data_IF_052989151483
#
_entry.id   IF_052989151483
#
_cell.length_a   1.000
_cell.length_b   1.000
_cell.length_c   1.000
_cell.angle_alpha   90.00
_cell.angle_beta   90.00
_cell.angle_gamma   90.00
#
_symmetry.space_group_name_H-M   'P 1'
#
loop_
_entity.id
_entity.type
_entity.pdbx_description
1 polymer ?
#
# COMPACT_ATOMS: atom_id res chain seq x y z
N UNK A 1 3.87 -25.07 -18.05
CA UNK A 1 2.52 -24.61 -17.65
C UNK A 1 0.81 -24.79 -18.91
N UNK A 2 1.47 -25.32 -19.64
CA UNK A 2 0.68 -25.66 -20.64
C UNK A 2 -0.14 -26.58 -20.86
N UNK A 3 -0.25 -27.51 -19.69
CA UNK A 3 -1.50 -28.86 -19.00
C UNK A 3 -2.01 -27.98 -18.06
N UNK A 4 -2.24 -26.75 -17.22
CA UNK A 4 -3.53 -26.92 -16.70
C UNK A 4 -4.82 -25.75 -17.32
N UNK A 5 -5.71 -26.13 -17.14
CA UNK A 5 -7.08 -25.41 -17.27
C UNK A 5 -6.85 -24.32 -16.39
N UNK A 6 -6.44 -22.91 -16.70
CA UNK A 6 -7.11 -21.77 -15.44
C UNK A 6 -8.23 -21.25 -15.27
N UNK A 7 -8.41 -21.27 -14.14
CA UNK A 7 -9.38 -19.79 -14.30
C UNK A 7 -8.76 -18.55 -14.30
N UNK A 8 -9.35 -17.35 -16.09
CA UNK A 8 -8.60 -16.39 -16.40
C UNK A 8 -9.98 -15.48 -15.56
N UNK A 9 -9.08 -14.17 -15.01
CA UNK A 9 -9.81 -13.09 -14.52
C UNK A 9 -10.77 -12.43 -15.41
N UNK A 10 -12.01 -11.69 -15.70
CA UNK A 10 -12.01 -10.70 -16.67
C UNK A 10 -12.13 -9.44 -16.11
N UNK A 11 -11.42 -8.49 -16.43
CA UNK A 11 -10.46 -7.32 -16.00
C UNK A 11 -11.81 -6.27 -16.34
N UNK A 12 -12.42 -5.17 -16.08
CA UNK A 12 -13.30 -3.94 -16.63
C UNK A 12 -12.18 -3.07 -17.61
N UNK A 13 -12.29 -3.05 -18.77
CA UNK A 13 -12.00 -2.11 -19.48
C UNK A 13 -11.34 -0.63 -19.08
N UNK A 14 -12.70 -0.16 -17.41
CA UNK A 14 -12.55 0.42 -16.69
C UNK A 14 -11.42 0.67 -15.96
N UNK A 15 -10.66 -0.44 -15.68
CA UNK A 15 -9.72 -0.70 -14.70
C UNK A 15 -9.13 0.46 -14.59
N UNK A 16 -7.80 0.60 -15.38
CA UNK A 16 -6.98 1.58 -16.02
C UNK A 16 -7.08 2.84 -15.54
N UNK A 17 -8.21 3.27 -15.71
CA UNK A 17 -8.62 4.68 -15.55
C UNK A 17 -9.39 4.97 -14.34
N UNK A 18 -9.75 4.06 -13.64
CA UNK A 18 -10.17 3.83 -12.06
C UNK A 18 -8.86 3.66 -11.05
N UNK A 19 -7.92 3.11 -11.39
CA UNK A 19 -6.82 3.15 -10.89
C UNK A 19 -5.97 4.53 -10.78
N UNK A 20 -5.52 5.01 -11.98
CA UNK A 20 -5.12 6.51 -12.26
C UNK A 20 -5.99 6.78 -11.52
N UNK A 21 -7.26 7.01 -11.55
CA UNK A 21 -8.38 8.16 -10.64
C UNK A 21 -7.86 7.93 -9.23
N UNK A 22 -8.05 7.02 -8.72
CA UNK A 22 -7.85 6.80 -6.99
C UNK A 22 -6.43 7.36 -6.64
N UNK A 23 -5.38 6.84 -7.52
CA UNK A 23 -4.12 7.18 -7.42
C UNK A 23 -3.69 8.99 -7.44
N UNK A 24 -4.50 9.41 -8.41
CA UNK A 24 -4.34 11.16 -8.69
C UNK A 24 -4.64 11.84 -7.33
N UNK A 25 -6.21 11.18 -6.88
CA UNK A 25 -7.04 12.34 -5.89
C UNK A 25 -6.05 11.60 -4.30
N UNK A 26 -5.38 10.37 -4.43
CA UNK A 26 -4.65 10.50 -2.94
C UNK A 26 -3.54 11.25 -3.30
N UNK A 27 -2.77 11.38 -4.32
CA UNK A 27 -1.68 11.97 -4.21
C UNK A 27 -2.37 13.25 -4.04
N UNK A 28 -2.82 14.01 -4.41
CA UNK A 28 -3.34 15.49 -4.53
C UNK A 28 -4.11 15.48 -2.76
N UNK A 29 -4.41 14.54 -1.99
CA UNK A 29 -4.69 14.70 -0.97
C UNK A 29 -3.54 14.85 0.13
N UNK A 30 -2.85 13.61 -0.03
CA UNK A 30 -1.40 13.82 0.38
C UNK A 30 -0.68 15.03 0.38
N UNK A 31 -0.32 15.11 -1.02
CA UNK A 31 0.54 16.37 -1.38
C UNK A 31 -0.21 17.70 -0.50
N UNK A 32 -1.42 18.39 -0.57
CA UNK A 32 -2.05 19.27 0.15
C UNK A 32 -1.70 19.27 1.41
N UNK A 33 -1.95 18.10 2.24
CA UNK A 33 -1.29 17.67 4.00
C UNK A 33 -0.17 18.37 4.30
N UNK A 34 0.89 18.13 2.97
CA UNK A 34 2.54 17.88 2.98
C UNK A 34 2.74 19.62 2.93
N UNK A 35 1.87 20.06 1.71
CA UNK A 35 2.61 21.83 1.47
C UNK A 35 1.75 22.46 2.10
N UNK A 36 0.46 22.34 2.96
CA UNK A 36 -0.19 22.90 4.19
C UNK A 36 0.43 23.00 5.53
N UNK A 37 1.53 22.16 5.71
CA UNK A 37 2.14 22.29 6.84
C UNK A 37 1.47 20.87 7.72
N UNK A 38 0.96 20.19 7.70
CA UNK A 38 0.07 19.57 8.23
C UNK A 38 0.73 17.95 8.33
N UNK A 39 1.81 18.16 8.60
CA UNK A 39 2.99 16.81 7.65
C UNK A 39 3.23 16.42 9.34
N UNK A 40 3.31 16.92 10.36
CA UNK A 40 3.94 16.80 11.47
C UNK A 40 3.33 16.07 12.36
N UNK A 41 3.90 15.43 13.10
CA UNK A 41 2.94 14.13 13.97
C UNK A 41 3.92 14.23 15.49
N UNK A 42 3.50 14.95 15.91
CA UNK A 42 4.07 15.63 17.29
C UNK A 42 3.61 15.01 18.61
N UNK A 43 5.31 14.17 18.94
CA UNK A 43 4.99 13.19 20.18
C UNK A 43 5.96 13.74 21.34
N UNK A 44 4.96 14.14 22.59
CA UNK A 44 4.73 14.73 23.53
C UNK A 44 4.98 12.96 25.00
N UNK A 45 6.05 13.55 25.73
CA UNK A 45 6.07 12.69 26.33
C UNK A 45 6.55 13.44 28.30
N UNK A 46 6.81 12.97 28.71
CA UNK A 46 6.74 13.83 30.64
C UNK A 46 8.12 13.47 31.00
N UNK A 47 9.32 12.72 29.86
CA UNK A 47 10.48 13.03 29.77
C UNK A 47 10.74 14.12 29.05
N UNK A 48 11.79 14.79 30.59
CA UNK A 48 12.78 16.36 30.13
C UNK A 48 13.38 16.29 28.77
N UNK A 49 14.08 15.27 28.25
CA UNK A 49 14.41 14.64 27.40
C UNK A 49 13.93 14.20 26.38
N UNK A 50 12.61 14.12 26.24
CA UNK A 50 11.88 13.11 25.17
C UNK A 50 12.34 11.63 24.79
N UNK A 51 11.85 11.11 24.35
CA UNK A 51 12.64 10.16 23.70
C UNK A 51 13.14 10.28 22.65
N UNK A 52 15.00 9.03 22.63
CA UNK A 52 15.76 9.30 21.71
C UNK A 52 15.46 8.83 20.46
N UNK A 53 15.62 9.85 19.30
CA UNK A 53 15.37 9.71 18.05
C UNK A 53 15.64 8.60 17.39
N UNK A 54 16.62 7.70 18.42
CA UNK A 54 16.96 6.26 17.41
C UNK A 54 15.49 5.04 17.64
N UNK A 55 14.96 6.06 19.01
CA UNK A 55 13.41 5.02 19.37
C UNK A 55 12.30 5.46 18.26
N UNK A 56 11.99 6.65 18.22
CA UNK A 56 11.23 7.34 17.39
C UNK A 56 11.05 6.47 16.22
N UNK A 57 11.81 6.05 15.26
CA UNK A 57 12.13 5.43 14.35
C UNK A 57 11.72 4.00 14.33
N UNK A 58 11.56 3.25 15.13
CA UNK A 58 10.98 1.96 15.68
C UNK A 58 9.17 2.15 15.75
N UNK A 59 8.70 3.23 15.98
CA UNK A 59 7.50 3.08 16.24
C UNK A 59 6.35 3.96 15.18
N UNK A 60 7.57 4.53 13.93
CA UNK A 60 7.93 5.10 12.85
C UNK A 60 6.37 5.03 11.85
N UNK A 61 6.60 3.33 11.79
CA UNK A 61 5.40 2.56 10.69
C UNK A 61 3.99 3.49 11.36
N UNK A 62 3.72 2.86 12.89
CA UNK A 62 2.18 2.77 13.32
C UNK A 62 1.51 4.50 13.28
N UNK A 63 2.70 5.45 13.64
CA UNK A 63 2.50 6.68 13.33
C UNK A 63 2.18 7.71 11.71
N UNK A 64 3.09 6.92 11.06
CA UNK A 64 2.80 7.74 9.63
C UNK A 64 1.64 6.87 8.93
N UNK A 65 1.15 5.56 9.42
CA UNK A 65 -0.36 4.98 9.17
C UNK A 65 -1.10 5.50 9.59
N UNK A 66 -1.18 5.85 10.92
CA UNK A 66 -2.30 6.57 11.32
C UNK A 66 -2.26 8.09 10.92
N UNK A 67 -1.21 8.95 10.92
CA UNK A 67 -1.27 10.18 10.32
C UNK A 67 -1.78 10.48 8.46
N UNK A 68 -1.66 9.28 7.97
CA UNK A 68 -2.13 9.06 6.75
C UNK A 68 -4.01 8.37 6.90
N UNK A 69 -4.10 8.16 7.60
CA UNK A 69 -5.30 7.79 8.09
C UNK A 69 -6.25 8.66 8.18
N UNK A 70 -6.00 9.64 9.41
CA UNK A 70 -6.57 11.06 9.92
C UNK A 70 -6.87 11.92 8.34
N UNK A 71 -5.19 12.17 7.63
CA UNK A 71 -5.79 12.70 6.30
C UNK A 71 -7.06 12.15 5.73
N UNK A 72 -7.25 11.24 5.43
CA UNK A 72 -8.15 11.06 4.53
C UNK A 72 -9.65 10.89 5.27
N UNK A 73 -9.36 10.62 6.71
CA UNK A 73 -10.52 10.95 7.70
C UNK A 73 -10.87 12.11 7.27
N UNK A 74 -9.91 13.46 8.12
CA UNK A 74 -10.56 14.59 7.88
C UNK A 74 -10.92 15.47 6.38
N UNK A 75 -10.62 14.49 4.92
CA UNK A 75 -11.28 14.77 3.73
C UNK A 75 -12.71 14.24 3.70
N UNK A 76 -12.73 12.86 4.46
CA UNK A 76 -13.62 12.27 4.20
C UNK A 76 -15.50 12.32 5.45
N UNK A 77 -14.76 13.28 6.17
CA UNK A 77 -15.92 14.22 7.13
C UNK A 77 -16.53 15.24 6.82
N UNK A 78 -15.39 15.67 5.70
CA UNK A 78 -16.03 17.22 4.85
C UNK A 78 -17.22 16.86 3.47
N UNK A 79 -18.43 16.54 3.37
CA UNK A 79 -19.76 15.67 2.68
C UNK A 79 -19.18 16.84 1.28
N UNK A 80 -18.48 17.94 1.14
CA UNK A 80 -18.45 18.76 0.37
C UNK A 80 -16.97 18.60 -0.29
N UNK A 81 -16.20 17.97 0.03
CA UNK A 81 -14.62 17.59 -0.23
C UNK A 81 -14.75 17.51 -1.98
N UNK A 82 -13.79 18.57 -2.47
CA UNK A 82 -13.76 18.59 -3.67
C UNK A 82 -13.08 17.16 -4.64
N UNK A 83 -12.69 16.21 -3.66
CA UNK A 83 -11.81 15.01 -4.28
C UNK A 83 -13.15 13.85 -4.05
N UNK A 84 -14.08 13.77 -4.08
CA UNK A 84 -15.77 12.99 -4.01
C UNK A 84 -14.91 11.71 -3.30
N UNK A 85 -14.04 11.64 -2.32
CA UNK A 85 -13.81 10.52 -1.26
C UNK A 85 -15.24 10.92 0.09
N UNK A 86 -16.03 9.67 -0.82
CA UNK A 86 -16.77 9.65 0.27
C UNK A 86 -16.52 8.84 1.86
N UNK A 87 -15.59 7.76 1.83
CA UNK A 87 -15.25 7.18 2.91
C UNK A 87 -13.88 6.72 3.55
N UNK A 88 -13.52 6.63 4.45
CA UNK A 88 -11.73 6.23 4.57
C UNK A 88 -12.21 5.44 6.13
N UNK A 89 -11.78 3.71 6.16
CA UNK A 89 -11.64 3.19 7.13
C UNK A 89 -10.41 2.25 7.38
N UNK A 90 -10.27 2.26 8.32
CA UNK A 90 -8.97 1.59 8.82
C UNK A 90 -9.49 -0.03 8.43
N UNK A 91 -8.48 -0.64 8.34
CA UNK A 91 -8.07 -2.11 7.65
C UNK A 91 -8.28 -2.82 9.20
N UNK A 92 -8.73 -3.78 9.21
CA UNK A 92 -8.78 -4.81 10.04
C UNK A 92 -7.26 -5.73 10.83
N UNK A 93 -7.34 -5.88 12.25
CA UNK A 93 -6.01 -6.89 12.19
C UNK A 93 -5.98 -7.94 11.16
N UNK A 94 -5.10 -8.20 10.98
CA UNK A 94 -4.06 -9.18 9.77
C UNK A 94 -5.18 -9.51 8.46
N UNK A 95 -5.58 -8.20 7.48
CA UNK A 95 -5.75 -7.50 6.62
C UNK A 95 -4.66 -6.95 5.93
N UNK A 96 -4.70 -7.25 4.04
CA UNK A 96 -3.44 -6.70 4.05
C UNK A 96 -2.76 -5.45 3.63
N UNK A 97 -3.94 -4.80 4.20
CA UNK A 97 -3.78 -3.25 3.85
C UNK A 97 -4.33 -2.67 5.21
N UNK A 98 -3.55 -1.30 5.24
CA UNK A 98 -4.35 -0.60 6.62
C UNK A 98 -5.15 0.51 5.91
N UNK A 99 -5.90 0.71 5.03
CA UNK A 99 -6.83 1.92 4.94
C UNK A 99 -7.92 1.16 3.80
N UNK A 100 -9.27 1.84 4.02
CA UNK A 100 -9.83 1.16 2.49
C UNK A 100 -10.32 2.83 2.20
N UNK A 101 -10.45 3.15 1.04
CA UNK A 101 -11.20 4.25 0.78
C UNK A 101 -11.99 3.95 -0.10
N UNK A 102 -13.00 4.59 -0.41
CA UNK A 102 -14.20 4.73 -1.53
C UNK A 102 -14.80 6.42 -1.93
N UNK A 103 -14.31 6.38 -3.28
CA UNK A 103 -14.45 7.30 -3.92
C UNK A 103 -15.80 7.61 -4.76
N UNK A 104 -16.61 8.29 -5.16
CA UNK A 104 -17.68 8.54 -5.66
C UNK A 104 -17.06 9.59 -7.10
N UNK A 105 -17.59 8.61 -8.33
CA UNK A 105 -16.98 9.50 -9.75
C UNK A 105 -18.03 9.43 -10.39
N UNK A 106 -19.09 10.48 -10.42
CA UNK A 106 -19.73 12.07 -11.65
C UNK A 106 -20.37 11.00 -12.80
N UNK A 107 -18.64 10.85 -13.64
CA UNK A 107 -18.79 11.25 -15.02
C UNK A 107 -18.34 9.86 -15.55
N UNK A 108 -18.78 9.03 -17.04
CA UNK A 108 -19.89 9.20 -17.46
C UNK A 108 -21.20 9.01 -16.50
N UNK A 109 -21.12 7.89 -15.55
CA UNK A 109 -22.22 7.68 -14.80
C UNK A 109 -21.98 7.26 -13.62
N UNK A 110 -22.87 8.04 -12.63
CA UNK A 110 -22.30 7.58 -11.10
C UNK A 110 -21.81 6.13 -10.99
N UNK A 111 -20.75 6.40 -10.35
CA UNK A 111 -20.04 4.91 -10.31
C UNK A 111 -18.82 5.06 -8.71
N UNK A 112 -18.71 4.34 -8.22
CA UNK A 112 -17.85 4.20 -6.36
C UNK A 112 -16.62 3.30 -6.82
N UNK A 113 -15.84 3.75 -6.85
CA UNK A 113 -14.60 3.09 -7.05
C UNK A 113 -13.76 3.06 -5.58
N UNK A 114 -13.88 1.76 -4.68
CA UNK A 114 -13.12 1.14 -3.65
C UNK A 114 -11.69 0.64 -4.31
N UNK A 115 -10.59 1.37 -3.20
CA UNK A 115 -9.21 0.68 -3.05
C UNK A 115 -8.72 0.34 -1.72
N UNK A 116 -8.53 -0.34 -1.53
CA UNK A 116 -7.25 -1.00 -0.56
C UNK A 116 -5.87 -0.32 -0.61
N UNK A 117 -5.43 0.40 0.61
CA UNK A 117 -4.28 1.12 0.50
C UNK A 117 -3.36 0.35 1.72
N UNK A 118 -2.09 0.02 1.31
CA UNK A 118 -0.99 -0.24 2.11
C UNK A 118 0.34 0.88 2.32
N UNK A 119 0.01 1.33 3.68
CA UNK A 119 0.86 2.34 3.95
C UNK A 119 2.14 2.06 4.06
N UNK A 120 3.47 2.65 3.60
CA UNK A 120 4.59 2.43 4.10
C UNK A 120 5.61 3.23 4.72
N UNK A 121 5.69 3.47 5.32
CA UNK A 121 7.01 4.47 6.44
C UNK A 121 8.14 4.38 6.06
N UNK A 122 9.08 5.20 5.54
CA UNK A 122 10.84 4.92 5.34
C UNK A 122 11.05 6.10 5.64
N UNK A 123 12.21 5.88 6.40
CA UNK A 123 13.30 6.62 7.41
C UNK A 123 13.93 7.39 6.09
N UNK A 124 13.99 8.72 5.92
CA UNK A 124 15.29 9.26 5.46
C UNK A 124 16.83 9.46 6.13
N UNK A 125 16.39 9.05 7.82
CA UNK A 125 17.79 8.91 8.29
C UNK A 125 18.61 7.68 8.30
N UNK A 126 17.62 6.99 7.79
CA UNK A 126 18.35 5.49 8.00
C UNK A 126 18.55 5.06 6.90
N UNK A 127 19.83 4.64 6.18
CA UNK A 127 20.45 3.63 5.34
C UNK A 127 19.44 2.75 4.81
N UNK A 128 19.05 2.12 3.62
CA UNK A 128 18.52 1.52 3.35
C UNK A 128 17.23 1.16 3.38
N UNK A 129 16.38 2.39 4.62
CA UNK A 129 15.30 2.15 4.85
C UNK A 129 14.24 2.10 3.39
N UNK A 130 13.04 1.65 3.63
CA UNK A 130 12.24 1.08 2.17
C UNK A 130 12.58 -0.26 1.51
N UNK A 131 14.09 -0.47 1.48
CA UNK A 131 14.47 -1.71 0.59
C UNK A 131 13.72 -2.62 1.13
N UNK A 132 12.79 -3.38 -0.29
CA UNK A 132 12.77 -4.66 0.03
C UNK A 132 11.56 -5.20 0.90
N UNK A 133 10.65 -4.28 1.77
CA UNK A 133 9.52 -4.36 2.45
C UNK A 133 8.73 -5.29 2.33
N UNK A 134 8.17 -6.08 3.04
CA UNK A 134 7.07 -7.08 2.88
C UNK A 134 5.86 -6.32 2.86
N UNK A 135 4.94 -6.84 1.52
CA UNK A 135 3.61 -6.21 1.04
C UNK A 135 2.60 -7.02 1.83
N UNK A 136 2.35 -8.43 1.15
CA UNK A 136 1.18 -9.43 1.17
C UNK A 136 2.06 -10.90 0.52
N UNK A 137 0.92 -11.66 1.54
CA UNK A 137 1.25 -13.12 1.65
C UNK A 137 1.35 -13.41 -0.49
N UNK A 138 2.02 -14.07 -0.81
CA UNK A 138 1.62 -14.43 -2.64
C UNK A 138 0.53 -15.41 -2.17
N UNK A 139 0.13 -16.40 -1.30
CA UNK A 139 -1.34 -16.80 -1.86
C UNK A 139 -2.45 -15.49 -1.99
N UNK A 140 -2.92 -14.94 -0.83
CA UNK A 140 -3.43 -13.99 -0.20
C UNK A 140 -3.46 -13.19 -1.47
N UNK A 141 -2.79 -12.06 -2.27
CA UNK A 141 -3.16 -11.21 -3.09
C UNK A 141 -3.40 -11.62 -4.60
N UNK A 142 -2.54 -13.21 -4.83
CA UNK A 142 -3.03 -13.66 -6.31
C UNK A 142 -4.76 -14.07 -6.58
N UNK A 143 -5.13 -14.71 -4.96
CA UNK A 143 -6.23 -15.10 -4.80
C UNK A 143 -7.84 -13.93 -5.05
N UNK A 144 -7.09 -12.69 -4.34
CA UNK A 144 -7.82 -11.50 -4.10
C UNK A 144 -8.34 -10.84 -5.91
N UNK A 145 -7.02 -10.87 -6.30
CA UNK A 145 -7.06 -10.53 -8.10
C UNK A 145 -7.55 -11.66 -8.87
N UNK A 146 -7.84 -13.31 -8.61
CA UNK A 146 -9.02 -13.85 -9.20
C UNK A 146 -10.00 -13.65 -8.81
N UNK A 147 -10.43 -13.55 -8.00
CA UNK A 147 -11.58 -13.10 -7.58
C UNK A 147 -12.36 -11.94 -7.51
N UNK A 148 -11.83 -11.00 -7.39
CA UNK A 148 -12.31 -9.82 -7.86
C UNK A 148 -10.76 -8.90 -8.26
N UNK A 149 -11.52 -9.09 -10.68
CA UNK A 149 -10.59 -8.57 -11.00
C UNK A 149 -10.30 -7.45 -11.24
N UNK A 150 -10.96 -6.73 -10.64
CA UNK A 150 -11.17 -5.33 -10.60
C UNK A 150 -10.56 -4.63 -9.42
N UNK A 151 -10.08 -5.42 -8.40
CA UNK A 151 -9.43 -5.18 -7.17
C UNK A 151 -8.25 -4.01 -6.97
N UNK A 152 -8.32 -2.86 -6.68
CA UNK A 152 -7.09 -1.90 -6.83
C UNK A 152 -6.52 -1.67 -5.21
N UNK A 153 -5.51 -2.31 -5.53
CA UNK A 153 -4.44 -2.31 -4.06
C UNK A 153 -3.11 -1.64 -4.26
N UNK A 154 -3.30 -0.39 -3.23
CA UNK A 154 -2.16 0.79 -3.77
C UNK A 154 -1.18 0.37 -2.55
N UNK A 155 -0.31 1.22 -2.76
CA UNK A 155 0.90 0.91 -2.17
C UNK A 155 0.81 2.49 -1.84
N UNK A 156 1.15 3.49 -1.05
CA UNK A 156 1.22 4.58 -0.22
C UNK A 156 2.55 4.67 0.20
N UNK A 157 3.47 5.20 -0.19
CA UNK A 157 4.88 5.19 0.41
C UNK A 157 4.95 6.41 0.95
N UNK A 158 5.74 6.57 2.27
CA UNK A 158 5.48 7.80 2.56
C UNK A 158 6.99 8.19 3.62
N UNK A 159 8.07 9.04 3.16
CA UNK A 159 9.23 9.50 3.86
C UNK A 159 8.90 10.07 4.67
N UNK A 160 9.99 9.92 5.69
CA UNK A 160 9.94 10.89 6.77
C UNK A 160 11.29 11.14 7.64
N UNK A 161 11.23 12.41 8.15
CA UNK A 161 12.61 12.25 8.73
C UNK A 161 12.22 12.72 10.56
N UNK A 162 13.23 12.21 11.28
CA UNK A 162 12.99 12.45 13.01
C UNK A 162 13.12 13.73 13.56
N UNK A 163 13.16 14.89 14.00
CA UNK A 163 13.85 15.62 14.75
C UNK A 163 13.05 16.05 15.88
N UNK A 164 14.15 16.62 17.48
CA UNK A 164 13.70 17.44 18.59
C UNK A 164 13.83 18.65 18.20
N UNK A 165 12.50 19.13 18.73
CA UNK A 165 12.14 20.71 19.89
C UNK A 165 12.02 21.35 20.74
N UNK A 166 12.78 22.04 21.38
CA UNK A 166 12.50 22.02 22.69
C UNK A 166 11.41 23.03 23.38
N UNK A 167 10.64 22.99 23.82
CA UNK A 167 9.34 23.70 23.96
C UNK A 167 9.91 24.78 25.16
N UNK A 168 9.63 26.19 24.70
CA UNK A 168 10.31 27.33 25.58
C UNK A 168 10.03 27.52 26.53
N UNK A 169 8.61 27.11 27.22
CA UNK A 169 7.45 27.16 28.23
C UNK A 169 8.31 26.06 29.39
N UNK A 170 7.97 24.96 28.83
CA UNK A 170 8.32 23.94 29.67
C UNK A 170 9.67 23.35 30.00
N UNK A 171 10.77 23.93 29.42
CA UNK A 171 11.66 23.39 28.94
C UNK A 171 12.05 21.87 28.18
N UNK A 172 10.97 21.41 27.97
CA UNK A 172 11.01 20.02 27.37
C UNK A 172 11.34 19.82 26.19
N UNK A 173 12.31 18.32 25.32
CA UNK A 173 12.25 17.99 24.44
C UNK A 173 10.75 17.41 23.75
N UNK A 174 10.26 17.89 22.90
CA UNK A 174 9.16 17.00 21.98
C UNK A 174 10.15 16.33 20.81
N UNK A 175 9.59 15.26 20.56
CA UNK A 175 10.00 14.59 19.01
C UNK A 175 8.76 14.74 18.46
N UNK A 176 9.44 15.63 16.76
CA UNK A 176 8.93 15.43 16.04
C UNK A 176 8.86 14.72 14.90
N UNK A 177 8.13 14.14 14.50
CA UNK A 177 7.92 13.32 13.45
C UNK A 177 7.27 14.06 11.81
N UNK A 178 8.15 14.14 10.91
CA UNK A 178 7.87 14.84 9.85
C UNK A 178 7.45 14.35 8.25
N UNK A 179 6.32 14.27 8.26
CA UNK A 179 6.03 13.44 6.67
C UNK A 179 7.14 14.33 5.50
N UNK A 180 8.06 13.99 4.45
CA UNK A 180 8.75 14.83 3.81
C UNK A 180 8.11 14.60 2.30
N UNK A 181 7.70 13.95 2.19
CA UNK A 181 7.62 13.14 0.52
C UNK A 181 6.85 11.76 0.78
N UNK A 182 6.19 11.42 -0.69
CA UNK A 182 5.77 10.38 -0.68
C UNK A 182 5.06 10.29 -2.02
N UNK A 183 5.22 8.68 -2.73
CA UNK A 183 4.68 7.95 -3.84
C UNK A 183 3.72 6.93 -3.62
N UNK A 184 2.88 7.20 -4.49
CA UNK A 184 1.58 6.08 -4.41
C UNK A 184 1.63 5.33 -5.94
N UNK A 185 1.55 4.31 -5.58
CA UNK A 185 1.36 2.76 -6.43
C UNK A 185 0.10 1.82 -6.94
N UNK A 186 -0.25 1.93 -7.97
CA UNK A 186 -0.79 0.23 -8.07
C UNK A 186 0.19 -0.74 -8.07
N UNK A 187 -0.16 -1.64 -7.07
CA UNK A 187 0.82 -2.70 -6.65
C UNK A 187 0.49 -3.57 -8.64
N UNK A 188 -0.32 -3.96 -9.02
CA UNK A 188 -0.88 -4.51 -10.27
C UNK A 188 0.21 -3.85 -11.34
N UNK A 189 0.58 -2.87 -11.15
CA UNK A 189 1.05 -1.81 -12.24
C UNK A 189 3.12 -1.81 -11.96
N UNK A 190 3.27 -2.15 -11.00
CA UNK A 190 4.62 -2.51 -10.24
C UNK A 190 5.82 -3.09 -11.11
N UNK A 191 6.70 -2.67 -11.68
CA UNK A 191 7.61 -3.54 -12.92
C UNK A 191 7.59 -4.83 -12.52
N UNK A 192 8.30 -5.52 -13.15
CA UNK A 192 8.79 -7.29 -12.89
C UNK A 192 10.04 -6.79 -12.13
N UNK A 193 10.98 -6.08 -12.60
CA UNK A 193 12.47 -5.53 -11.79
C UNK A 193 12.45 -5.51 -10.35
N UNK A 194 11.10 -4.78 -9.98
CA UNK A 194 10.76 -4.24 -8.38
C UNK A 194 9.60 -4.99 -7.29
N UNK A 195 9.27 -5.96 -8.77
CA UNK A 195 8.96 -6.53 -7.52
C UNK A 195 9.57 -8.23 -6.93
N UNK A 196 9.84 -9.13 -5.65
CA UNK A 196 10.32 -9.76 -5.93
C UNK A 196 9.35 -10.40 -4.68
N UNK A 197 9.99 -11.47 -4.77
CA UNK A 197 9.10 -12.94 -3.58
C UNK A 197 10.15 -13.49 -2.63
N UNK A 198 10.29 -13.42 -1.51
CA UNK A 198 10.46 -13.86 -0.19
C UNK A 198 10.25 -15.17 0.46
N UNK A 199 10.88 -16.15 0.02
CA UNK A 199 10.43 -17.25 0.01
C UNK A 199 10.49 -18.04 2.06
N UNK A 200 10.45 -16.98 2.93
CA UNK A 200 11.21 -17.45 4.24
C UNK A 200 9.58 -17.41 4.95
N UNK A 201 8.48 -16.95 4.82
CA UNK A 201 6.90 -16.93 5.79
C UNK A 201 6.24 -17.50 4.64
N UNK A 202 5.72 -18.23 5.49
CA UNK A 202 4.42 -19.30 5.12
C UNK A 202 4.58 -19.29 3.60
N UNK A 203 3.33 -19.01 2.75
CA UNK A 203 3.49 -19.03 1.38
C UNK A 203 4.43 -17.69 0.88
N UNK A 204 5.50 -17.67 1.31
CA UNK A 204 6.32 -16.21 0.54
C UNK A 204 5.15 -15.02 1.00
N UNK A 205 6.11 -14.27 0.81
CA UNK A 205 5.86 -12.63 0.76
C UNK A 205 5.81 -11.78 -0.49
N UNK A 206 5.48 -10.97 -1.33
CA UNK A 206 5.64 -9.85 -2.13
C UNK A 206 6.28 -9.12 -1.60
N UNK A 207 7.63 -8.60 -1.83
CA UNK A 207 8.29 -7.46 -2.12
C UNK A 207 8.56 -6.66 -2.60
N UNK A 208 8.69 -4.94 -2.63
CA UNK A 208 9.00 -4.54 -3.40
C UNK A 208 10.73 -4.20 -3.56
N UNK A 209 10.89 -3.90 -4.20
CA UNK A 209 12.91 -3.54 -4.31
C UNK A 209 13.13 -2.44 -3.62
N UNK A 210 12.90 -1.14 -3.84
CA UNK A 210 12.81 -0.07 -3.38
C UNK A 210 10.97 1.12 -3.36
N UNK A 211 10.32 0.39 -1.80
CA UNK A 211 8.84 0.77 -1.86
C UNK A 211 8.84 2.62 -2.04
N UNK A 212 9.56 3.34 -2.79
CA UNK A 212 9.70 4.60 -2.68
C UNK A 212 10.03 5.22 -4.53
N UNK A 213 11.13 4.32 -5.02
CA UNK A 213 11.08 4.67 -6.32
C UNK A 213 10.88 2.80 -6.95
N UNK A 214 9.88 2.81 -7.89
CA UNK A 214 9.53 2.00 -8.97
C UNK A 214 9.21 2.19 -9.95
N UNK A 215 9.80 1.60 -11.22
CA UNK A 215 9.16 1.49 -12.36
C UNK A 215 7.44 1.12 -12.48
N UNK A 216 7.02 1.65 -13.90
CA UNK A 216 5.52 1.23 -13.73
C UNK A 216 5.43 0.81 -15.16
N UNK A 217 4.79 -0.01 -15.63
CA UNK A 217 4.12 -0.78 -16.35
C UNK A 217 2.87 -1.52 -16.68
N UNK A 218 1.90 -0.55 -17.61
CA UNK A 218 1.03 -1.31 -18.00
C UNK A 218 0.76 -3.01 -17.71
N UNK A 219 -0.91 -3.24 -17.38
CA UNK A 219 -0.93 -4.60 -17.62
C UNK A 219 -2.21 -4.91 -17.17
N UNK A 220 -2.47 -6.32 -17.75
CA UNK A 220 -4.13 -6.84 -17.34
C UNK A 220 -3.60 -7.74 -15.73
N UNK A 221 -5.04 -7.87 -14.97
CA UNK A 221 -4.92 -8.42 -14.08
C UNK A 221 -4.78 -10.22 -14.30
N UNK A 222 -4.94 -10.59 -15.61
CA UNK A 222 -4.24 -11.83 -16.21
C UNK A 222 -2.60 -12.10 -16.40
N UNK A 223 -2.19 -11.10 -16.80
CA UNK A 223 -0.69 -11.09 -16.80
C UNK A 223 -0.05 -10.70 -15.36
N UNK A 224 -0.90 -9.67 -14.46
CA UNK A 224 -0.30 -9.60 -13.17
C UNK A 224 -0.25 -11.17 -12.39
N UNK A 225 -0.74 -12.07 -12.68
CA UNK A 225 -1.64 -13.32 -11.94
C UNK A 225 -0.28 -13.82 -13.06
N UNK A 226 0.08 -14.05 -13.73
CA UNK A 226 0.98 -14.53 -14.33
C UNK A 226 2.34 -14.79 -14.09
N UNK A 227 2.64 -12.99 -13.46
CA UNK A 227 4.05 -12.39 -13.34
C UNK A 227 3.95 -13.58 -11.89
N UNK A 228 3.08 -13.21 -10.88
CA UNK A 228 3.08 -13.53 -9.69
C UNK A 228 3.40 -15.18 -9.63
N UNK A 229 2.54 -15.61 -10.34
CA UNK A 229 2.66 -17.59 -10.70
C UNK A 229 4.66 -17.84 -11.14
N UNK A 230 4.76 -16.73 -11.92
CA UNK A 230 6.13 -16.43 -12.41
C UNK A 230 7.36 -16.84 -11.19
N UNK A 231 7.54 -15.67 -10.45
CA UNK A 231 8.43 -15.92 -9.75
C UNK A 231 8.34 -16.54 -8.72
N UNK A 232 6.74 -17.22 -7.92
CA UNK A 232 6.68 -17.82 -7.34
C UNK A 232 7.10 -19.58 -7.17
N UNK A 233 7.44 -19.88 -9.01
CA UNK A 233 7.27 -21.18 -9.69
C UNK A 233 9.02 -21.13 -9.18
N UNK A 234 9.96 -19.47 -10.00
CA UNK A 234 10.93 -19.41 -10.18
C UNK A 234 11.46 -19.80 -8.54
N UNK A 235 10.62 -19.36 -7.48
CA UNK A 235 11.50 -19.57 -6.31
C UNK A 235 11.30 -20.71 -5.38
N UNK A 236 10.40 -21.10 -5.62
CA UNK A 236 9.22 -22.84 -5.00
C UNK A 236 9.18 -24.12 -5.42
N UNK A 237 9.28 -23.56 -7.05
CA UNK A 237 9.19 -25.19 -8.20
C UNK A 237 7.50 -24.96 -8.37
N UNK A 238 7.13 -25.73 -9.13
CA UNK A 238 5.92 -25.88 -10.13
C UNK A 238 4.75 -26.81 -8.89
N UNK A 239 5.81 -27.80 -8.59
CA UNK A 239 4.71 -28.67 -7.54
C UNK A 239 4.22 -27.84 -6.47
N UNK A 240 5.31 -27.26 -5.56
CA UNK A 240 4.69 -26.08 -4.63
C UNK A 240 3.79 -24.90 -5.57
N UNK A 241 3.23 -24.69 -6.50
CA UNK A 241 2.82 -23.99 -7.28
C UNK A 241 1.27 -24.62 -7.22
N UNK A 242 1.50 -25.98 -7.68
CA UNK A 242 -0.17 -26.06 -7.99
C UNK A 242 -0.32 -27.09 -6.50
N UNK A 243 -0.02 -27.22 -5.67
CA UNK A 243 -0.20 -27.67 -4.15
C UNK A 243 -1.51 -26.10 -3.96
N UNK A 244 -0.52 -25.22 -4.24
CA UNK A 244 -1.72 -23.81 -3.86
C UNK A 244 -2.61 -23.37 -4.65
N UNK A 245 -2.31 -24.10 -5.97
CA UNK A 245 -3.66 -23.57 -7.47
C UNK A 245 -4.55 -24.30 -6.73
N UNK A 246 -4.46 -25.64 -6.48
CA UNK A 246 -5.46 -26.58 -5.89
C UNK A 246 -5.84 -26.11 -4.84
N UNK A 247 -5.27 -26.32 -3.68
CA UNK A 247 -5.89 -25.83 -2.72
C UNK A 247 -6.64 -24.34 -2.49
N UNK A 248 -6.34 -22.95 -3.19
CA UNK A 248 -7.39 -22.20 -3.48
C UNK A 248 -7.77 -22.25 -4.50
N UNK A 249 -7.98 -22.94 -5.61
CA UNK A 249 -8.93 -23.38 -6.74
C UNK A 249 -8.75 -22.43 -7.77
N UNK A 250 -7.10 -21.82 -8.18
CA UNK A 250 -6.93 -21.46 -9.21
C UNK A 250 -6.46 -21.98 -10.50
N UNK A 251 -6.95 -23.05 -10.46
CA UNK A 251 -7.57 -23.51 -11.37
C UNK A 251 -8.67 -24.70 -11.66
N UNK A 252 -9.30 -24.60 -13.06
CA UNK A 252 -10.28 -25.72 -12.95
C UNK A 252 -9.78 -26.89 -12.57
N UNK A 253 -11.35 -27.55 -11.45
CA UNK A 253 -11.05 -28.96 -11.25
C UNK A 253 -10.98 -30.15 -13.01
N UNK A 254 -10.62 -31.18 -13.11
CA UNK A 254 -10.65 -31.73 -14.18
C UNK A 254 -12.05 -32.35 -13.84
N UNK A 255 -13.49 -32.51 -14.84
CA UNK A 255 -14.21 -33.56 -14.35
C UNK A 255 -14.44 -35.27 -13.98
#
# INVERSE_FOLDING_TARGET
>A
MSNFSFKVPQESPHYPESSKYVIDHISVIINEAITAGKNRIFIHTNLKRGLPLENINKVAGPFVEAWAMEQFEEVADDLTNKYELINAQAGKRLDPFDIILQFRRKQPEETFISTNVDVKATSEDIINSGKSPNITSYARIRTEYLTDPDYIFLILSLKHKVYGARDATTGMTNGIMEVTSYAVYDLKYISASDLNYNPALGTGQLQIRDIHYVDIKSRTTWEFLQLLDSKFIHSKGETAWLFMAKKYGWIKEEE
#
